data_IF_233462830852
#
_entry.id   IF_233462830852
#
_cell.length_a   1.000
_cell.length_b   1.000
_cell.length_c   1.000
_cell.angle_alpha   90.00
_cell.angle_beta   90.00
_cell.angle_gamma   90.00
#
_symmetry.space_group_name_H-M   'P 1'
#
loop_
_entity.id
_entity.type
_entity.pdbx_description
1 polymer ?
#
# COMPACT_ATOMS: atom_id res chain seq x y z
N UNK A 1 0.84 -13.18 -3.29
CA UNK A 1 1.76 -12.27 -4.04
C UNK A 1 2.61 -11.69 -3.08
N UNK A 2 1.79 -11.12 -1.44
CA UNK A 2 2.40 -10.36 -0.34
C UNK A 2 3.82 -11.25 0.00
N UNK A 3 4.20 -12.44 0.12
CA UNK A 3 4.93 -13.40 0.74
C UNK A 3 6.45 -13.49 0.12
N UNK A 4 6.73 -13.76 -1.78
CA UNK A 4 7.96 -12.48 -2.41
C UNK A 4 7.62 -11.25 -2.04
N UNK A 5 7.04 -10.31 -1.71
CA UNK A 5 7.31 -8.98 -1.51
C UNK A 5 8.03 -9.05 0.31
N UNK A 6 7.51 -9.56 0.90
CA UNK A 6 7.84 -9.79 2.45
C UNK A 6 9.47 -10.17 1.97
N UNK A 7 9.68 -11.40 1.18
CA UNK A 7 11.25 -11.67 0.95
C UNK A 7 12.22 -10.51 0.69
N UNK A 8 11.40 -9.86 0.04
CA UNK A 8 12.39 -8.95 -0.81
C UNK A 8 12.61 -7.39 0.51
N UNK A 9 11.66 -7.60 1.60
CA UNK A 9 11.93 -6.69 2.37
C UNK A 9 12.70 -7.20 3.54
N UNK A 10 12.75 -8.50 3.30
CA UNK A 10 13.68 -8.69 4.83
C UNK A 10 15.22 -8.77 4.18
N UNK A 11 15.47 -8.96 2.89
CA UNK A 11 16.39 -9.03 1.91
C UNK A 11 17.07 -7.35 1.74
N UNK A 12 15.74 -6.11 1.49
CA UNK A 12 16.39 -4.85 1.56
C UNK A 12 17.81 -4.53 1.89
N UNK A 13 18.47 -4.49 2.84
CA UNK A 13 20.27 -4.29 3.35
C UNK A 13 21.12 -4.39 1.96
N UNK A 14 20.93 -5.93 2.21
CA UNK A 14 22.09 -6.46 1.20
C UNK A 14 21.68 -5.74 0.00
N UNK A 15 20.47 -5.49 -0.74
CA UNK A 15 20.36 -5.26 -2.13
C UNK A 15 20.41 -3.25 -1.92
N UNK A 16 20.27 -2.83 -1.05
CA UNK A 16 20.69 -1.39 -0.70
C UNK A 16 22.18 -1.33 -0.87
N UNK A 17 22.92 -2.04 -0.09
CA UNK A 17 24.59 -2.56 -0.45
C UNK A 17 25.00 -2.60 -1.49
N UNK A 18 24.31 -3.55 -2.53
CA UNK A 18 24.79 -3.89 -4.02
C UNK A 18 24.54 -2.84 -4.78
N UNK A 19 24.05 -2.24 -4.53
CA UNK A 19 23.35 -0.64 -5.22
C UNK A 19 24.85 0.31 -4.70
N UNK A 20 25.26 -0.04 -4.03
CA UNK A 20 26.82 0.98 -3.14
C UNK A 20 26.18 1.94 -2.20
N UNK A 21 25.23 1.88 -1.53
CA UNK A 21 24.27 2.79 -0.54
C UNK A 21 25.51 2.06 1.00
N UNK A 22 25.73 3.01 1.71
CA UNK A 22 26.06 3.44 2.71
C UNK A 22 25.66 2.17 3.93
N UNK A 23 26.25 1.32 4.48
CA UNK A 23 25.69 0.35 5.20
C UNK A 23 25.12 0.91 6.52
N UNK A 24 25.42 1.98 7.08
CA UNK A 24 24.67 2.51 8.22
C UNK A 24 23.06 2.72 7.72
N UNK A 25 22.87 3.29 7.05
CA UNK A 25 21.84 3.80 6.08
C UNK A 25 21.01 2.53 5.18
N UNK A 26 21.57 1.09 5.00
CA UNK A 26 20.89 0.00 4.74
C UNK A 26 20.20 -0.51 6.05
N UNK A 27 20.99 -0.63 6.69
CA UNK A 27 20.60 -1.76 7.96
C UNK A 27 18.89 -0.99 8.40
N UNK A 28 19.33 0.66 8.58
CA UNK A 28 18.15 1.33 9.38
C UNK A 28 17.14 1.18 8.34
N UNK A 29 17.11 1.21 7.02
CA UNK A 29 16.25 1.02 6.01
C UNK A 29 15.66 -0.37 6.07
N UNK A 30 16.47 -1.47 6.40
CA UNK A 30 16.05 -2.80 6.65
C UNK A 30 15.10 -3.30 8.17
N UNK A 31 15.56 -1.98 8.79
CA UNK A 31 14.83 -2.35 9.78
C UNK A 31 13.32 -1.88 10.17
N UNK A 32 13.19 -0.87 9.49
CA UNK A 32 12.19 -0.13 8.91
C UNK A 32 11.13 -0.96 8.06
N UNK A 33 11.88 -1.28 7.01
CA UNK A 33 10.82 -1.93 5.63
C UNK A 33 10.40 -3.63 6.29
N UNK A 34 11.54 -4.45 7.25
CA UNK A 34 11.04 -5.43 8.14
C UNK A 34 8.92 -5.18 8.82
N UNK A 35 9.39 -4.26 9.63
CA UNK A 35 8.20 -3.53 10.49
C UNK A 35 7.36 -3.33 9.54
N UNK A 36 7.44 -2.99 8.19
CA UNK A 36 6.10 -2.61 7.60
C UNK A 36 5.61 -4.16 6.67
N UNK A 37 6.17 -4.87 6.99
CA UNK A 37 5.56 -6.15 6.12
C UNK A 37 3.99 -6.85 7.24
N UNK A 38 3.83 -6.54 8.30
CA UNK A 38 2.53 -6.50 8.67
C UNK A 38 1.43 -5.49 7.89
N UNK A 39 1.97 -4.35 7.88
CA UNK A 39 1.03 -3.60 6.93
C UNK A 39 0.43 -4.33 5.17
N UNK A 40 1.58 -4.81 4.37
CA UNK A 40 1.75 -5.19 3.60
C UNK A 40 0.53 -6.15 3.17
N UNK A 41 0.46 -7.15 4.41
CA UNK A 41 -0.60 -8.36 4.04
C UNK A 41 -2.02 -7.69 4.42
N UNK A 42 -2.24 -6.99 5.67
CA UNK A 42 -3.62 -5.94 5.42
C UNK A 42 -3.66 -4.90 3.77
N UNK A 43 -2.52 -4.26 3.87
CA UNK A 43 -3.24 -3.42 2.60
C UNK A 43 -3.96 -4.69 1.52
N UNK A 44 -3.04 -5.68 1.04
CA UNK A 44 -3.66 -6.85 0.27
C UNK A 44 -5.34 -6.87 0.48
N UNK A 45 -5.09 -7.61 1.87
CA UNK A 45 -6.94 -7.42 2.15
C UNK A 45 -7.79 -6.55 1.49
N UNK A 46 -7.55 -4.99 2.38
CA UNK A 46 -7.88 -3.86 2.10
C UNK A 46 -8.29 -3.17 1.02
N UNK A 47 -7.21 -3.47 -0.05
CA UNK A 47 -7.43 -3.20 -1.55
C UNK A 47 -8.15 -4.51 -2.22
N UNK A 48 -8.80 -5.74 -2.12
CA UNK A 48 -9.53 -6.63 -2.29
C UNK A 48 -11.04 -5.99 -1.91
N UNK A 49 -11.37 -5.63 -0.38
CA UNK A 49 -12.20 -5.50 -0.06
C UNK A 49 -12.75 -4.25 -0.63
N UNK A 50 -11.94 -2.75 -0.79
CA UNK A 50 -12.40 -1.77 -1.62
C UNK A 50 -12.70 -2.03 -2.86
N UNK A 51 -12.04 -2.88 -3.75
CA UNK A 51 -12.64 -3.46 -5.13
C UNK A 51 -14.01 -3.77 -5.27
N UNK A 52 -14.27 -4.68 -4.30
CA UNK A 52 -15.58 -5.08 -4.24
C UNK A 52 -16.61 -4.46 -3.69
N UNK A 53 -16.46 -3.63 -2.92
CA UNK A 53 -16.91 -2.44 -2.29
C UNK A 53 -17.33 -1.39 -3.75
N UNK A 54 -16.36 -1.11 -4.64
CA UNK A 54 -16.72 -0.30 -5.38
C UNK A 54 -17.51 -1.13 -6.57
N UNK A 55 -17.18 -2.31 -7.12
CA UNK A 55 -17.99 -3.18 -7.86
C UNK A 55 -19.86 -3.09 -7.80
N UNK A 56 -19.69 -2.65 -5.88
CA UNK A 56 -21.15 -2.85 -5.45
C UNK A 56 -21.85 -1.75 -5.74
N UNK A 57 -21.31 -0.76 -6.10
CA UNK A 57 -21.87 0.81 -6.16
C UNK A 57 -21.62 1.30 -4.29
N UNK A 58 -20.65 0.86 -3.39
CA UNK A 58 -20.70 1.49 -2.57
C UNK A 58 -19.32 2.49 -2.40
N UNK A 59 -18.73 2.60 -3.31
CA UNK A 59 -17.66 3.73 -3.33
C UNK A 59 -17.65 4.91 -2.71
N UNK A 60 -18.14 5.58 -2.34
CA UNK A 60 -18.51 6.74 -1.08
C UNK A 60 -18.67 6.47 0.22
N UNK A 61 -19.33 5.24 0.09
CA UNK A 61 -19.33 4.85 1.57
C UNK A 61 -17.79 4.46 2.26
N UNK A 62 -17.46 3.90 1.28
CA UNK A 62 -15.40 3.51 1.64
C UNK A 62 -14.69 4.93 1.54
N UNK A 63 -14.88 5.90 0.46
CA UNK A 63 -14.76 7.27 1.06
C UNK A 63 -14.62 7.72 2.10
N UNK A 64 -16.11 8.23 2.41
CA UNK A 64 -16.40 8.65 4.00
C UNK A 64 -16.11 7.93 5.20
N UNK A 65 -15.43 6.39 4.90
CA UNK A 65 -14.97 5.82 6.11
C UNK A 65 -13.38 6.21 6.05
N UNK A 66 -12.51 6.09 5.01
CA UNK A 66 -11.48 6.64 4.83
C UNK A 66 -10.88 8.04 5.12
N UNK A 67 -11.89 8.95 4.85
CA UNK A 67 -11.85 10.01 5.69
C UNK A 67 -11.70 10.36 6.99
N UNK A 68 -13.25 9.75 7.09
CA UNK A 68 -12.70 9.48 8.74
C UNK A 68 -11.72 8.86 9.47
N UNK A 69 -11.18 7.79 8.83
CA UNK A 69 -10.03 7.43 8.99
C UNK A 69 -8.74 8.36 9.07
N UNK A 70 -8.61 9.43 7.89
CA UNK A 70 -7.29 9.98 7.84
C UNK A 70 -7.16 11.01 8.89
N UNK A 71 -8.19 11.21 9.75
CA UNK A 71 -8.44 12.30 11.04
C UNK A 71 -7.70 11.77 12.27
N UNK A 72 -7.71 10.17 12.16
CA UNK A 72 -7.03 9.20 12.90
C UNK A 72 -5.66 9.32 12.92
N UNK A 73 -5.09 9.39 11.75
CA UNK A 73 -4.05 9.27 11.33
C UNK A 73 -3.00 9.39 12.55
N UNK A 74 -2.56 11.25 12.74
CA UNK A 74 -1.70 12.08 13.40
C UNK A 74 -1.97 11.40 14.84
N UNK A 75 -2.83 10.95 15.43
CA UNK A 75 -3.18 10.50 16.80
C UNK A 75 -2.46 9.04 16.89
N UNK A 76 -2.49 7.67 15.47
CA UNK A 76 -1.70 7.06 15.66
C UNK A 76 0.18 7.31 15.62
N UNK A 77 0.45 8.27 14.87
CA UNK A 77 1.52 8.76 14.85
C UNK A 77 1.80 9.43 16.40
N UNK A 78 1.21 10.39 16.59
CA UNK A 78 1.71 10.86 18.06
C UNK A 78 1.59 9.87 19.22
N UNK A 79 1.19 8.45 19.10
CA UNK A 79 1.39 7.60 20.03
C UNK A 79 2.39 6.56 20.12
N UNK A 80 2.92 6.48 18.69
CA UNK A 80 3.57 5.56 18.66
C UNK A 80 5.15 6.02 18.53
N UNK A 81 4.71 7.08 18.31
CA UNK A 81 6.46 8.20 17.71
C UNK A 81 7.01 8.84 18.90
N UNK A 82 5.78 9.60 19.76
CA UNK A 82 5.92 10.72 20.89
C UNK A 82 5.82 10.02 22.61
N UNK A 83 4.71 9.17 22.07
CA UNK A 83 4.00 8.24 23.40
C UNK A 83 5.08 7.35 23.77
N UNK A 84 5.52 6.30 23.20
CA UNK A 84 6.36 4.96 23.13
C UNK A 84 7.50 5.27 22.70
N UNK A 85 8.25 6.51 22.57
CA UNK A 85 9.52 7.04 21.98
C UNK A 85 9.74 5.75 21.07
N UNK A 86 9.78 5.49 20.22
CA UNK A 86 9.78 4.20 19.27
C UNK A 86 10.99 4.87 17.75
N UNK A 87 10.89 6.04 18.22
CA UNK A 87 11.04 7.20 16.75
C UNK A 87 11.03 6.19 15.59
N UNK A 88 11.69 6.52 14.62
CA UNK A 88 10.78 6.11 13.38
C UNK A 88 10.58 5.17 12.80
N UNK A 89 10.90 3.90 13.60
CA UNK A 89 10.68 2.59 13.40
C UNK A 89 9.26 2.80 14.41
N UNK A 90 8.72 3.63 14.96
CA UNK A 90 7.32 4.00 15.67
C UNK A 90 6.56 4.41 14.45
N UNK A 91 6.91 5.19 13.69
CA UNK A 91 6.02 5.08 12.33
C UNK A 91 5.61 4.06 11.20
N UNK A 92 6.92 3.31 11.41
CA UNK A 92 6.03 2.04 10.98
C UNK A 92 5.21 0.84 11.36
N UNK A 93 5.29 1.23 12.76
CA UNK A 93 3.66 0.76 13.65
C UNK A 93 2.51 1.29 13.53
N UNK A 94 2.24 2.57 13.41
CA UNK A 94 1.59 3.72 13.55
C UNK A 94 0.78 3.32 11.99
N UNK A 95 1.95 3.44 10.58
CA UNK A 95 1.24 3.03 9.35
C UNK A 95 0.67 1.79 9.44
N UNK A 96 1.00 0.69 9.96
CA UNK A 96 0.27 -0.60 10.44
C UNK A 96 -0.91 -0.90 10.60
N UNK A 97 -1.16 -0.05 12.11
CA UNK A 97 -2.04 0.24 13.13
C UNK A 97 -3.53 0.67 12.46
N UNK A 98 -2.63 1.92 11.63
CA UNK A 98 -3.90 2.34 10.74
C UNK A 98 -4.21 1.99 10.54
N UNK A 99 -3.50 1.12 9.31
CA UNK A 99 -4.00 0.24 7.70
C UNK A 99 -4.81 -0.75 8.63
N UNK A 100 -4.71 -1.58 9.69
CA UNK A 100 -5.76 -2.34 10.22
C UNK A 100 -7.14 -1.86 11.11
N UNK A 101 -6.89 -0.65 11.06
CA UNK A 101 -8.08 0.55 11.58
C UNK A 101 -8.79 0.33 10.25
N UNK A 102 -8.13 1.22 9.24
CA UNK A 102 -9.11 0.83 8.17
C UNK A 102 -9.59 -0.09 7.38
N UNK A 103 -9.29 -1.09 7.41
CA UNK A 103 -9.52 -2.52 6.80
C UNK A 103 -10.64 -3.19 7.79
N UNK A 104 -10.55 -2.47 9.42
CA UNK A 104 -11.46 -3.44 10.30
C UNK A 104 -12.86 -2.55 9.83
N UNK A 105 -12.62 -1.08 10.16
CA UNK A 105 -13.86 -0.28 9.80
C UNK A 105 -14.55 -0.50 8.17
N UNK A 106 -13.93 -0.43 7.42
CA UNK A 106 -14.08 -0.96 6.26
C UNK A 106 -15.02 -2.00 5.68
N UNK A 107 -14.35 -3.18 6.66
CA UNK A 107 -15.14 -4.36 6.71
C UNK A 107 -16.50 -4.49 7.56
N UNK A 108 -16.87 -3.47 8.31
CA UNK A 108 -17.41 -3.57 9.46
C UNK A 108 -18.77 -2.82 8.75
N UNK A 109 -18.37 -1.79 7.96
CA UNK A 109 -19.27 -0.56 7.16
C UNK A 109 -19.68 -1.72 6.25
N UNK A 110 -19.20 -3.09 5.64
CA UNK A 110 -19.10 -3.93 4.36
C UNK A 110 -20.41 -4.91 5.09
N UNK A 111 -19.96 -4.88 6.62
CA UNK A 111 -21.01 -6.52 7.37
C UNK A 111 -22.43 -5.70 7.45
N UNK A 112 -22.36 -4.31 7.82
CA UNK A 112 -23.65 -3.49 7.96
C UNK A 112 -24.38 -3.28 7.05
N UNK A 113 -24.01 -3.19 5.73
CA UNK A 113 -24.67 -2.73 4.55
C UNK A 113 -25.11 -4.55 3.98
N UNK A 114 -25.14 -5.36 4.96
CA UNK A 114 -25.89 -6.68 4.76
C UNK A 114 -27.47 -6.43 4.80
N UNK A 115 -27.99 -5.51 3.84
CA UNK A 115 -29.35 -5.97 3.19
C UNK A 115 -29.92 -6.99 2.98
N UNK A 116 -31.42 -7.41 2.64
CA UNK A 116 -31.97 -9.03 2.56
C UNK A 116 -31.76 -9.40 0.79
N UNK A 117 -31.03 -8.66 0.44
CA UNK A 117 -30.61 -8.84 -1.23
C UNK A 117 -28.90 -9.01 -1.84
N UNK A 118 -28.17 -8.21 -1.33
CA UNK A 118 -26.83 -8.02 -2.35
C UNK A 118 -25.34 -8.34 -1.22
N UNK A 119 -25.54 -8.32 -0.12
CA UNK A 119 -24.61 -8.45 0.58
C UNK A 119 -24.05 -10.09 1.39
N UNK A 120 -25.48 -10.45 1.06
CA UNK A 120 -25.64 -11.85 2.39
C UNK A 120 -24.47 -12.95 1.00
N UNK A 121 -24.02 -12.64 -0.31
CA UNK A 121 -23.03 -14.00 -0.93
C UNK A 121 -21.39 -14.01 -0.75
N UNK A 122 -20.90 -12.52 -0.91
CA UNK A 122 -19.67 -12.32 -0.59
C UNK A 122 -18.69 -12.60 0.65
N UNK A 123 -19.56 -13.20 1.76
CA UNK A 123 -18.84 -13.56 2.74
C UNK A 123 -19.36 -15.19 2.96
N UNK A 124 -19.76 -15.78 2.39
CA UNK A 124 -19.63 -16.88 2.18
C UNK A 124 -18.47 -17.90 1.67
N UNK A 125 -18.06 -18.69 2.68
CA UNK A 125 -16.73 -19.38 2.00
C UNK A 125 -17.57 -20.06 1.28
N UNK A 126 -16.61 -19.85 0.14
CA UNK A 126 -17.03 -20.56 -1.19
C UNK A 126 -16.64 -22.22 -0.74
N UNK A 127 -17.73 -22.95 -0.43
CA UNK A 127 -17.59 -24.53 -0.48
C UNK A 127 -17.89 -24.97 -1.83
N UNK A 128 -17.46 -25.92 -2.86
CA UNK A 128 -15.91 -26.22 -1.99
C UNK A 128 -14.93 -25.60 -2.51
N UNK A 129 -13.69 -25.08 -1.54
CA UNK A 129 -12.59 -24.26 -1.92
C UNK A 129 -12.15 -24.96 -3.67
N UNK A 130 -12.41 -26.32 -4.10
CA UNK A 130 -12.07 -26.21 -5.57
C UNK A 130 -12.62 -25.47 -6.70
N UNK A 131 -13.82 -24.86 -6.43
CA UNK A 131 -14.45 -24.17 -7.33
C UNK A 131 -13.53 -22.72 -7.37
N UNK A 132 -13.07 -22.36 -5.99
CA UNK A 132 -12.18 -20.84 -6.04
C UNK A 132 -11.30 -20.98 -6.79
N UNK A 133 -10.33 -21.89 -6.91
CA UNK A 133 -9.42 -22.21 -8.05
C UNK A 133 -9.96 -23.06 -9.57
N UNK A 134 -10.49 -22.35 -10.15
CA UNK A 134 -10.70 -22.93 -10.99
C UNK A 134 -9.81 -23.07 -12.27
N UNK A 135 -9.35 -23.44 -13.25
CA UNK A 135 -7.88 -23.39 -13.61
C UNK A 135 -8.60 -22.40 -14.94
N UNK A 136 -9.36 -22.00 -15.43
CA UNK A 136 -9.76 -20.97 -16.04
C UNK A 136 -10.18 -19.33 -16.00
N UNK A 137 -10.49 -19.70 -14.49
CA UNK A 137 -11.08 -18.02 -13.62
C UNK A 137 -9.67 -17.59 -13.19
N UNK A 138 -8.49 -18.68 -12.94
CA UNK A 138 -7.30 -18.02 -12.61
C UNK A 138 -6.25 -17.59 -13.80
N UNK A 139 -7.23 -18.19 -15.09
CA UNK A 139 -6.43 -17.55 -16.09
C UNK A 139 -6.44 -16.29 -16.69
N UNK A 140 -8.26 -15.99 -16.13
CA UNK A 140 -8.52 -15.24 -16.55
C UNK A 140 -7.94 -13.86 -15.96
N UNK A 141 -8.51 -13.94 -14.55
CA UNK A 141 -7.97 -13.25 -13.54
C UNK A 141 -6.70 -12.50 -13.77
N UNK A 142 -5.27 -13.56 -13.84
CA UNK A 142 -4.00 -13.70 -14.13
C UNK A 142 -3.90 -12.86 -15.67
N UNK A 143 -4.55 -13.36 -16.27
CA UNK A 143 -4.60 -12.22 -17.75
C UNK A 143 -5.05 -10.88 -17.66
N UNK A 144 -5.73 -9.98 -16.78
CA UNK A 144 -5.68 -8.94 -16.38
C UNK A 144 -4.89 -8.44 -15.55
N UNK A 145 -4.73 -8.93 -14.18
CA UNK A 145 -4.19 -8.72 -13.54
C UNK A 145 -2.40 -8.35 -13.78
N UNK A 146 -1.86 -9.47 -13.96
CA UNK A 146 -0.53 -9.14 -14.93
C UNK A 146 -0.06 -8.01 -15.84
N UNK A 147 -0.75 -7.49 -16.29
CA UNK A 147 -0.99 -6.39 -17.13
C UNK A 147 -1.16 -4.81 -16.48
N UNK A 148 -2.14 -5.41 -15.73
CA UNK A 148 -2.41 -3.89 -14.76
C UNK A 148 -1.28 -3.95 -13.46
N UNK A 149 -0.89 -4.97 -12.72
CA UNK A 149 0.13 -4.57 -12.80
C UNK A 149 1.50 -4.45 -12.90
N UNK A 150 1.72 -4.76 -14.02
CA UNK A 150 2.95 -4.76 -14.67
C UNK A 150 2.80 -2.77 -15.28
N UNK A 151 1.41 -2.42 -16.12
CA UNK A 151 1.43 -1.05 -15.92
C UNK A 151 1.83 0.20 -15.03
N UNK A 152 1.67 -0.50 -13.58
CA UNK A 152 1.64 0.43 -12.41
C UNK A 152 2.82 0.50 -12.20
N UNK A 153 3.50 -0.86 -12.11
CA UNK A 153 4.70 -0.81 -11.23
C UNK A 153 6.02 -0.05 -12.26
N UNK A 154 5.79 -0.26 -13.68
CA UNK A 154 6.36 0.76 -14.92
C UNK A 154 6.18 1.92 -14.39
N UNK A 155 5.03 2.54 -14.37
CA UNK A 155 4.34 4.31 -14.45
C UNK A 155 5.69 4.53 -12.84
N UNK A 156 5.21 3.81 -11.71
CA UNK A 156 5.87 4.13 -10.27
C UNK A 156 7.80 4.04 -10.51
N UNK A 157 7.94 2.89 -11.41
CA UNK A 157 9.27 2.96 -11.72
C UNK A 157 9.94 3.93 -12.30
N UNK A 158 9.52 4.05 -13.53
CA UNK A 158 9.72 5.35 -14.19
C UNK A 158 9.41 6.31 -13.41
N UNK A 159 9.07 6.72 -12.51
CA UNK A 159 9.42 8.06 -12.15
C UNK A 159 10.66 7.96 -11.09
N UNK A 160 10.49 6.74 -10.02
CA UNK A 160 11.66 6.62 -9.01
C UNK A 160 12.88 6.82 -9.71
N UNK A 161 13.15 6.27 -11.17
CA UNK A 161 14.22 5.67 -11.61
C UNK A 161 14.60 6.82 -12.88
N UNK A 162 13.48 7.95 -12.81
CA UNK A 162 13.77 9.17 -13.50
C UNK A 162 14.50 9.90 -12.39
N UNK A 163 13.87 10.40 -10.97
CA UNK A 163 14.77 10.59 -9.90
C UNK A 163 15.92 10.29 -9.97
N UNK A 164 16.67 9.07 -9.59
CA UNK A 164 17.64 8.70 -9.81
C UNK A 164 18.27 9.13 -10.39
N UNK A 165 18.17 8.67 -11.72
CA UNK A 165 19.36 9.06 -12.95
C UNK A 165 19.31 10.60 -13.03
N UNK A 166 18.12 11.78 -12.85
CA UNK A 166 18.12 12.89 -12.75
C UNK A 166 18.91 13.76 -11.56
N UNK A 167 18.91 13.05 -10.56
CA UNK A 167 19.73 13.39 -9.28
C UNK A 167 21.16 13.25 -9.58
N UNK A 168 21.18 11.81 -9.95
CA UNK A 168 23.15 11.72 -10.42
C UNK A 168 23.87 12.38 -11.55
N UNK A 169 23.05 12.80 -12.11
CA UNK A 169 23.50 13.25 -13.39
C UNK A 169 23.80 14.75 -13.29
N UNK A 170 22.74 15.55 -12.36
CA UNK A 170 22.94 16.65 -12.72
C UNK A 170 24.17 17.49 -11.58
N UNK A 171 24.84 18.47 -11.69
CA UNK A 171 25.18 19.61 -10.99
C UNK A 171 24.46 19.65 -9.50
N UNK A 172 24.81 19.52 -7.95
CA UNK A 172 24.26 19.88 -7.21
C UNK A 172 23.11 18.50 -7.00
N UNK A 173 23.10 17.51 -6.55
CA UNK A 173 22.20 15.70 -6.31
C UNK A 173 21.47 16.36 -5.54
N UNK A 174 21.96 16.77 -4.43
CA UNK A 174 21.10 16.89 -3.05
C UNK A 174 19.55 17.90 -3.44
N UNK A 175 20.44 19.07 -4.39
CA UNK A 175 19.05 20.45 -4.57
C UNK A 175 18.33 19.81 -5.55
N UNK A 176 18.56 18.98 -7.08
CA UNK A 176 18.29 18.22 -7.69
C UNK A 176 17.05 16.66 -7.08
N UNK A 177 17.45 16.22 -6.20
CA UNK A 177 16.78 15.20 -5.32
C UNK A 177 15.40 15.88 -4.96
N UNK A 178 15.84 16.85 -3.93
CA UNK A 178 14.81 17.81 -3.04
C UNK A 178 13.59 18.56 -3.97
N UNK A 179 14.36 19.09 -5.44
CA UNK A 179 13.34 19.65 -6.26
C UNK A 179 12.80 18.42 -6.66
N UNK A 180 13.28 17.34 -7.38
CA UNK A 180 12.32 16.45 -7.96
C UNK A 180 11.04 15.94 -7.11
N UNK A 181 11.82 15.53 -5.23
CA UNK A 181 11.08 15.28 -4.40
C UNK A 181 9.64 16.42 -4.85
N UNK A 182 10.02 17.66 -4.44
CA UNK A 182 8.69 18.51 -4.63
C UNK A 182 7.60 18.48 -5.57
N UNK A 183 8.44 18.36 -6.69
CA UNK A 183 7.33 18.24 -8.08
C UNK A 183 6.68 16.47 -7.85
N UNK A 184 7.43 16.14 -8.00
CA UNK A 184 6.71 14.89 -7.42
C UNK A 184 5.46 14.31 -6.66
N UNK A 185 5.59 15.42 -5.51
CA UNK A 185 4.54 15.15 -4.86
C UNK A 185 3.48 16.35 -4.95
N UNK A 186 3.41 17.17 -5.87
CA UNK A 186 2.58 17.99 -6.37
C UNK A 186 1.78 17.43 -8.07
N UNK A 187 2.69 16.84 -8.41
CA UNK A 187 2.19 15.52 -9.40
C UNK A 187 1.37 14.71 -8.90
N UNK A 188 1.32 13.83 -7.46
CA UNK A 188 1.05 13.28 -7.03
C UNK A 188 -0.32 13.23 -5.95
N UNK A 189 -0.78 14.75 -5.64
CA UNK A 189 -1.17 16.05 -5.34
C UNK A 189 -2.65 15.79 -6.50
N UNK A 190 -2.06 16.29 -8.12
CA UNK A 190 -2.99 16.94 -9.37
C UNK A 190 -3.14 15.00 -9.46
N UNK A 191 -2.42 13.68 -9.62
CA UNK A 191 -3.26 12.81 -9.82
C UNK A 191 -4.47 12.10 -8.95
N UNK A 192 -4.47 12.44 -7.66
CA UNK A 192 -5.42 11.59 -6.52
C UNK A 192 -6.72 13.27 -6.95
N UNK A 193 -6.60 14.30 -6.95
CA UNK A 193 -7.07 15.15 -7.41
C UNK A 193 -8.43 14.48 -8.92
N UNK A 194 -7.27 13.85 -10.01
CA UNK A 194 -8.66 13.39 -11.04
C UNK A 194 -9.81 12.57 -10.58
N UNK A 195 -10.68 12.92 -10.70
CA UNK A 195 -12.53 12.92 -10.50
C UNK A 195 -12.28 12.29 -11.96
N UNK A 196 -12.81 10.95 -11.79
CA UNK A 196 -13.66 9.92 -12.93
C UNK A 196 -14.79 10.26 -11.91
#
# INVERSE_FOLDING_TARGET
LCVPLALVQVYSAEILRALGQEASVSSAAQLFAVRLVPRLFVEGYFTILQRVGQAMGHASGFAAVTLLGFVSAPFFLMLFVQWLGLGYLGAAWACSAWNALNFFASAAYLFRQRGPGRGRSLFKPYRPCRQVVSATGMREYLGLAVPATLQACLEWWAIDLGVMLAAGMLPDPDLNLGANAAVAGVADLCYMVWLG
#
